data_IF_582225082244
#
_entry.id   IF_582225082244
#
_cell.length_a   1.000
_cell.length_b   1.000
_cell.length_c   1.000
_cell.angle_alpha   90.00
_cell.angle_beta   90.00
_cell.angle_gamma   90.00
#
_symmetry.space_group_name_H-M   'P 1'
#
loop_
_entity.id
_entity.type
_entity.pdbx_description
1 polymer ?
#
# COMPACT_ATOMS: atom_id res chain seq x y z
N UNK A 1 -8.13 61.41 29.08
CA UNK A 1 -8.63 60.82 27.83
C UNK A 1 -7.71 61.64 27.05
N UNK A 2 -6.67 60.39 26.67
CA UNK A 2 -7.09 59.63 25.28
C UNK A 2 -6.24 58.23 25.43
N UNK A 3 -7.31 57.64 24.31
CA UNK A 3 -7.31 56.28 24.69
C UNK A 3 -5.55 56.12 23.08
N UNK A 4 -4.63 55.15 23.24
CA UNK A 4 -3.66 54.95 21.73
C UNK A 4 -2.86 53.26 22.82
N UNK A 5 -3.05 52.04 22.53
CA UNK A 5 -3.53 51.85 20.88
C UNK A 5 -3.06 50.22 21.30
N UNK A 6 -3.46 49.14 21.69
CA UNK A 6 -2.93 47.66 21.85
C UNK A 6 -2.60 47.31 20.54
N UNK A 7 -1.15 47.22 19.93
CA UNK A 7 -0.68 46.59 19.08
C UNK A 7 0.59 45.51 19.37
N UNK A 8 -0.85 44.26 19.80
CA UNK A 8 0.45 42.69 19.56
C UNK A 8 -0.02 41.97 18.31
N UNK A 9 1.32 42.40 17.55
CA UNK A 9 1.95 41.33 16.62
C UNK A 9 2.13 40.10 16.96
N UNK A 10 1.04 39.36 16.81
CA UNK A 10 1.15 38.04 16.99
C UNK A 10 1.86 37.26 15.84
N UNK A 11 3.14 37.26 15.89
CA UNK A 11 3.87 36.50 14.60
C UNK A 11 3.53 34.72 14.93
N UNK A 12 2.49 34.87 13.57
CA UNK A 12 2.29 33.61 13.78
C UNK A 12 3.19 32.77 12.74
N UNK A 13 3.76 31.92 13.54
CA UNK A 13 4.65 30.93 13.29
C UNK A 13 4.61 29.36 12.41
N UNK A 14 3.57 29.34 11.34
CA UNK A 14 3.28 28.56 10.52
C UNK A 14 4.39 27.58 10.43
N UNK A 15 4.26 26.69 11.17
CA UNK A 15 4.98 25.81 11.27
C UNK A 15 4.57 24.47 9.71
N UNK A 16 5.14 24.63 9.37
CA UNK A 16 5.28 23.91 7.82
C UNK A 16 5.27 22.54 8.43
N UNK A 17 4.34 21.70 8.29
CA UNK A 17 3.79 20.18 8.75
C UNK A 17 4.74 19.69 7.92
N UNK A 18 5.85 19.67 7.74
CA UNK A 18 6.69 18.62 6.35
C UNK A 18 6.54 17.04 6.88
N UNK A 19 5.53 16.45 6.08
CA UNK A 19 4.94 15.35 5.77
C UNK A 19 6.13 14.35 5.96
N UNK A 20 6.13 13.70 7.52
CA UNK A 20 7.47 12.64 7.04
C UNK A 20 7.07 11.79 6.49
N UNK A 21 8.50 11.07 6.09
CA UNK A 21 8.24 10.21 4.88
C UNK A 21 7.73 8.62 5.26
N UNK A 22 6.96 7.88 4.80
CA UNK A 22 6.75 7.03 5.56
C UNK A 22 7.95 5.66 6.45
N UNK A 23 7.37 5.70 7.26
CA UNK A 23 8.87 5.03 8.08
C UNK A 23 8.52 3.23 7.00
N UNK A 24 10.02 3.18 6.63
CA UNK A 24 9.64 1.36 6.60
C UNK A 24 9.69 0.32 7.48
N UNK A 25 9.14 -0.06 7.70
CA UNK A 25 8.44 -1.22 8.48
C UNK A 25 8.51 -2.97 7.49
N UNK A 26 9.01 -3.64 8.80
CA UNK A 26 8.50 -4.95 8.30
C UNK A 26 7.58 -5.70 10.04
N UNK A 27 7.56 -7.01 9.58
CA UNK A 27 6.73 -8.04 10.41
C UNK A 27 7.66 -9.13 10.67
N UNK A 28 7.61 -8.88 12.46
CA UNK A 28 8.26 -9.49 13.54
C UNK A 28 7.68 -10.54 14.05
N UNK A 29 8.28 -11.78 14.30
CA UNK A 29 7.18 -12.77 15.64
C UNK A 29 8.65 -12.89 16.45
N UNK A 30 8.36 -12.25 17.39
CA UNK A 30 9.53 -12.50 18.56
C UNK A 30 9.75 -13.86 18.80
N UNK A 31 10.97 -13.95 18.91
CA UNK A 31 11.45 -15.24 19.24
C UNK A 31 10.81 -16.58 18.48
N UNK A 32 10.36 -16.69 17.13
CA UNK A 32 9.78 -17.71 16.55
C UNK A 32 10.93 -18.50 15.79
N UNK A 33 11.13 -19.98 15.85
CA UNK A 33 11.90 -20.49 14.81
C UNK A 33 11.71 -20.28 13.44
N UNK A 34 12.77 -20.07 12.37
CA UNK A 34 13.08 -20.21 11.32
C UNK A 34 11.40 -20.81 10.60
N UNK A 35 11.19 -22.47 10.84
CA UNK A 35 10.03 -22.54 10.20
C UNK A 35 8.54 -21.63 10.65
N UNK A 36 8.44 -21.38 11.98
CA UNK A 36 7.36 -20.84 12.33
C UNK A 36 7.08 -19.23 11.50
N UNK A 37 8.20 -18.55 11.59
CA UNK A 37 8.42 -17.64 10.98
C UNK A 37 8.13 -17.41 9.80
N UNK A 38 8.27 -18.32 8.77
CA UNK A 38 8.14 -18.17 6.71
C UNK A 38 7.23 -19.28 6.77
N UNK A 39 6.61 -20.22 7.87
CA UNK A 39 5.39 -20.57 7.69
C UNK A 39 4.30 -19.71 7.79
N UNK A 40 4.05 -19.34 8.63
CA UNK A 40 3.00 -18.39 9.45
C UNK A 40 2.90 -17.03 8.62
N UNK A 41 3.90 -16.52 7.50
CA UNK A 41 4.20 -15.73 7.23
C UNK A 41 3.18 -16.45 5.51
N UNK A 42 3.98 -17.34 4.90
CA UNK A 42 3.54 -18.14 3.83
C UNK A 42 1.84 -18.21 4.03
N UNK A 43 1.80 -18.96 5.01
CA UNK A 43 0.07 -19.15 5.44
C UNK A 43 -0.87 -18.04 5.42
N UNK A 44 -0.71 -16.70 5.68
CA UNK A 44 -1.43 -15.71 5.69
C UNK A 44 -1.57 -15.23 4.21
N UNK A 45 -0.33 -15.02 3.36
CA UNK A 45 -0.01 -14.96 2.23
C UNK A 45 -0.88 -15.62 1.12
N UNK A 46 -1.35 -16.80 1.92
CA UNK A 46 -2.12 -18.30 0.61
C UNK A 46 -3.05 -17.95 1.14
N UNK A 47 -3.61 -17.52 2.18
CA UNK A 47 -5.25 -17.35 2.66
C UNK A 47 -5.57 -16.15 1.94
N UNK A 48 -4.90 -15.17 1.77
CA UNK A 48 -5.43 -14.05 1.14
C UNK A 48 -5.64 -13.70 -0.44
N UNK A 49 -4.54 -15.08 -0.89
CA UNK A 49 -4.59 -15.27 -2.28
C UNK A 49 -5.88 -16.17 -2.52
N UNK A 50 -5.95 -17.11 -2.06
CA UNK A 50 -7.67 -18.09 -2.03
C UNK A 50 -8.99 -17.39 -1.93
N UNK A 51 -8.82 -16.31 -1.48
CA UNK A 51 -9.92 -15.47 -1.45
C UNK A 51 -10.79 -15.40 -2.53
N UNK A 52 -12.21 -15.34 -2.13
CA UNK A 52 -13.59 -15.45 -3.52
C UNK A 52 -13.40 -14.13 -4.15
N UNK A 53 -12.60 -14.19 -5.17
CA UNK A 53 -12.31 -12.72 -5.81
C UNK A 53 -13.58 -12.76 -7.06
N UNK A 54 -14.32 -14.00 -7.34
CA UNK A 54 -15.54 -14.56 -8.08
C UNK A 54 -16.64 -13.26 -7.69
N UNK A 55 -17.11 -13.86 -6.40
CA UNK A 55 -17.60 -13.24 -5.51
C UNK A 55 -17.43 -11.99 -5.06
N UNK A 56 -16.52 -11.21 -4.80
CA UNK A 56 -15.92 -10.05 -4.59
C UNK A 56 -16.99 -8.96 -5.04
N UNK A 57 -17.55 -8.07 -5.07
CA UNK A 57 -18.16 -6.88 -5.42
C UNK A 57 -17.22 -5.86 -6.24
N UNK A 58 -16.09 -5.41 -5.15
CA UNK A 58 -14.81 -4.39 -6.23
C UNK A 58 -14.60 -5.26 -6.57
N UNK A 59 -14.20 -6.31 -6.72
CA UNK A 59 -13.22 -7.29 -8.10
C UNK A 59 -14.56 -7.36 -9.06
N UNK A 60 -15.47 -7.31 -8.96
CA UNK A 60 -16.57 -7.34 -10.35
C UNK A 60 -16.78 -6.07 -10.33
N UNK A 61 -16.65 -5.07 -9.98
CA UNK A 61 -16.64 -3.77 -10.17
C UNK A 61 -15.67 -2.92 -11.24
N UNK A 62 -14.35 -3.49 -10.48
CA UNK A 62 -13.02 -3.42 -11.66
C UNK A 62 -13.09 -4.28 -13.05
N UNK A 63 -13.65 -5.25 -13.07
CA UNK A 63 -13.56 -6.06 -14.26
C UNK A 63 -14.72 -5.64 -14.97
N UNK A 64 -15.71 -5.17 -14.54
CA UNK A 64 -16.60 -4.55 -15.57
C UNK A 64 -16.16 -3.51 -16.19
N UNK A 65 -15.40 -2.16 -15.23
CA UNK A 65 -14.99 -1.30 -15.62
C UNK A 65 -13.80 -1.20 -16.85
N UNK A 66 -12.92 -2.20 -16.65
CA UNK A 66 -11.58 -2.94 -17.63
C UNK A 66 -12.62 -3.35 -18.82
N UNK A 67 -13.60 -3.96 -18.59
CA UNK A 67 -14.09 -4.34 -19.83
C UNK A 67 -14.91 -2.94 -20.70
N UNK A 68 -15.24 -2.26 -20.39
CA UNK A 68 -15.78 -1.04 -21.14
C UNK A 68 -14.48 -0.65 -21.54
N UNK A 69 -13.46 -0.54 -20.78
CA UNK A 69 -12.31 0.44 -21.58
C UNK A 69 -11.47 -0.39 -22.60
N UNK A 70 -11.82 -1.81 -22.30
CA UNK A 70 -10.75 -2.30 -23.35
C UNK A 70 -11.70 -2.55 -24.57
N UNK A 71 -12.76 -2.83 -24.33
CA UNK A 71 -14.22 -2.53 -25.69
C UNK A 71 -13.82 -1.32 -26.39
N UNK A 72 -13.65 -0.12 -25.63
CA UNK A 72 -13.49 1.25 -26.36
C UNK A 72 -12.16 1.37 -26.92
N UNK A 73 -11.34 0.71 -26.43
CA UNK A 73 -10.08 0.89 -27.35
C UNK A 73 -9.83 -0.08 -28.10
N UNK A 74 -10.59 -1.07 -28.25
CA UNK A 74 -10.78 -1.93 -29.50
C UNK A 74 -11.54 -1.93 -30.94
N UNK A 75 -12.77 -0.83 -30.62
CA UNK A 75 -13.86 -0.16 -31.34
C UNK A 75 -13.17 -0.20 -32.38
N UNK A 76 -13.34 -0.52 -33.94
CA UNK A 76 -13.20 0.37 -34.86
C UNK A 76 -13.33 1.47 -35.30
N UNK A 77 -12.99 2.57 -35.73
CA UNK A 77 -13.57 3.66 -36.21
C UNK A 77 -14.93 3.25 -36.78
N UNK A 78 -16.35 3.66 -36.62
CA UNK A 78 -17.65 2.92 -36.67
C UNK A 78 -18.02 4.25 -38.04
N UNK A 79 -17.05 5.44 -37.91
CA UNK A 79 -17.70 6.53 -38.55
C UNK A 79 -16.57 7.23 -39.36
N UNK A 80 -16.48 7.60 -40.76
CA UNK A 80 -15.80 8.41 -41.23
C UNK A 80 -15.59 9.86 -40.81
N UNK A 81 -15.70 10.20 -39.71
CA UNK A 81 -16.17 11.46 -39.50
C UNK A 81 -15.85 11.66 -37.48
N UNK A 82 -14.94 10.66 -36.80
CA UNK A 82 -14.68 11.04 -35.90
C UNK A 82 -13.47 11.40 -35.56
N UNK A 83 -13.09 12.50 -35.50
CA UNK A 83 -11.81 13.19 -35.70
C UNK A 83 -11.22 12.53 -34.27
N UNK A 84 -9.91 12.53 -34.22
CA UNK A 84 -8.93 12.03 -33.04
C UNK A 84 -9.11 12.45 -31.80
N UNK A 85 -9.68 13.75 -32.14
CA UNK A 85 -10.16 14.77 -30.82
C UNK A 85 -11.58 14.34 -29.97
N UNK A 86 -12.24 13.72 -30.96
CA UNK A 86 -13.59 13.11 -30.04
C UNK A 86 -13.24 11.43 -29.25
N UNK A 87 -12.31 10.80 -29.71
CA UNK A 87 -11.96 9.50 -29.68
C UNK A 87 -11.05 9.36 -28.72
N UNK A 88 -9.92 10.38 -28.67
CA UNK A 88 -9.05 11.22 -27.10
C UNK A 88 -10.32 11.78 -25.92
N UNK A 89 -11.50 12.06 -26.37
CA UNK A 89 -12.10 13.00 -25.51
C UNK A 89 -12.83 12.18 -24.67
N UNK A 90 -13.37 10.94 -25.74
CA UNK A 90 -14.22 9.57 -25.04
C UNK A 90 -13.74 8.95 -24.15
N UNK A 91 -12.53 8.38 -24.69
CA UNK A 91 -11.66 7.68 -23.60
C UNK A 91 -11.00 8.60 -22.54
N UNK A 92 -10.77 9.40 -22.33
CA UNK A 92 -10.66 10.42 -21.04
C UNK A 92 -11.63 10.48 -20.24
N UNK A 93 -12.90 10.76 -20.63
CA UNK A 93 -14.21 10.40 -19.94
C UNK A 93 -14.29 9.26 -19.37
N UNK A 94 -14.27 8.25 -20.15
CA UNK A 94 -14.49 7.00 -19.65
C UNK A 94 -13.78 6.51 -19.19
N UNK A 95 -12.12 6.44 -18.70
CA UNK A 95 -10.83 6.63 -17.97
C UNK A 95 -11.40 7.28 -16.79
N UNK A 96 -11.83 8.94 -16.13
CA UNK A 96 -11.89 8.83 -15.35
C UNK A 96 -12.81 9.09 -14.40
N UNK A 97 -14.19 8.07 -15.30
CA UNK A 97 -15.87 7.54 -14.43
C UNK A 97 -15.42 6.21 -14.18
N UNK A 98 -14.33 5.64 -14.62
CA UNK A 98 -13.91 3.77 -14.42
C UNK A 98 -12.86 3.73 -13.22
N UNK A 99 -12.05 5.18 -13.49
CA UNK A 99 -10.95 4.73 -12.46
C UNK A 99 -10.15 3.89 -12.26
N UNK A 100 -9.66 2.77 -13.01
CA UNK A 100 -9.12 2.27 -13.28
C UNK A 100 -7.95 1.84 -12.11
N UNK A 101 -7.15 2.67 -12.32
CA UNK A 101 -6.00 2.86 -11.17
C UNK A 101 -6.26 3.12 -9.63
N UNK A 102 -7.08 3.58 -9.63
CA UNK A 102 -7.48 3.44 -7.90
C UNK A 102 -8.38 2.07 -7.50
N UNK A 103 -8.74 1.29 -8.40
CA UNK A 103 -10.01 0.15 -8.22
C UNK A 103 -8.68 -0.37 -8.12
N UNK A 104 -8.20 -0.65 -8.69
CA UNK A 104 -6.46 -1.41 -8.58
C UNK A 104 -5.83 -1.36 -7.18
N UNK A 105 -5.62 -0.22 -7.26
CA UNK A 105 -4.99 0.61 -5.81
C UNK A 105 -6.27 -0.23 -4.26
N UNK A 106 -7.34 0.06 -4.40
CA UNK A 106 -8.38 -0.38 -3.70
C UNK A 106 -8.28 -2.06 -3.29
N UNK A 107 -8.23 -2.87 -4.45
CA UNK A 107 -7.71 -4.03 -4.22
C UNK A 107 -6.91 -4.68 -3.18
N UNK A 108 -5.52 -3.81 -4.13
CA UNK A 108 -4.42 -4.47 -3.40
C UNK A 108 -4.06 -3.68 -2.17
N UNK A 109 -5.28 -3.00 -1.07
CA UNK A 109 -5.13 -2.21 -0.09
C UNK A 109 -5.78 -3.43 0.40
N UNK A 110 -7.22 -3.94 0.06
CA UNK A 110 -7.74 -5.13 0.58
C UNK A 110 -7.21 -6.29 0.94
N UNK A 111 -6.64 -6.70 -0.20
CA UNK A 111 -5.49 -7.93 0.08
C UNK A 111 -4.31 -7.61 0.96
N UNK A 112 -3.84 -6.30 0.80
CA UNK A 112 -2.80 -6.29 2.12
C UNK A 112 -3.42 -6.27 3.14
N UNK A 113 -4.66 -5.33 3.78
CA UNK A 113 -5.42 -5.81 4.84
C UNK A 113 -5.31 -7.20 5.48
N UNK A 114 -6.01 -8.20 4.49
CA UNK A 114 -6.51 -9.28 4.79
C UNK A 114 -5.26 -10.22 5.59
N UNK A 115 -3.87 -9.62 4.92
CA UNK A 115 -2.99 -10.49 4.97
C UNK A 115 -1.99 -9.73 6.49
N UNK A 116 -1.97 -8.42 6.82
CA UNK A 116 -2.06 -7.55 7.97
C UNK A 116 -2.61 -7.77 8.84
N UNK A 117 -4.04 -7.99 8.60
CA UNK A 117 -4.66 -8.56 10.05
C UNK A 117 -4.23 -10.52 10.16
N UNK A 118 -4.33 -11.32 9.40
CA UNK A 118 -3.89 -12.31 9.38
C UNK A 118 -2.23 -12.71 10.30
N UNK A 119 -1.87 -11.90 10.11
CA UNK A 119 -0.28 -11.60 10.15
C UNK A 119 -0.33 -11.40 12.00
N UNK A 120 -1.17 -10.25 12.46
CA UNK A 120 -1.21 -10.02 13.67
C UNK A 120 -2.38 -10.64 14.71
N UNK A 121 -2.91 -11.74 13.97
CA UNK A 121 -3.59 -12.71 14.60
C UNK A 121 -2.74 -14.32 14.82
N UNK A 122 -1.73 -14.06 14.00
CA UNK A 122 -0.42 -15.56 13.70
C UNK A 122 0.49 -14.76 15.24
N UNK A 123 0.09 -13.98 15.60
CA UNK A 123 1.27 -13.38 16.84
C UNK A 123 2.28 -12.59 16.21
N UNK A 124 1.95 -11.95 14.58
CA UNK A 124 2.89 -10.94 14.05
C UNK A 124 3.27 -9.70 14.91
N UNK A 125 3.82 -8.86 15.01
CA UNK A 125 3.79 -7.53 15.18
C UNK A 125 4.78 -6.67 14.08
N UNK A 126 4.27 -5.49 13.87
CA UNK A 126 4.96 -4.49 12.89
C UNK A 126 5.92 -3.79 13.87
N UNK A 127 7.41 -3.95 13.36
CA UNK A 127 7.91 -2.84 13.63
C UNK A 127 9.07 -2.22 12.48
N UNK A 128 9.06 -1.08 12.70
CA UNK A 128 9.82 0.11 12.13
C UNK A 128 11.50 -0.18 11.99
N UNK A 129 11.87 -0.30 10.49
CA UNK A 129 13.34 -0.48 10.14
C UNK A 129 14.02 0.89 10.37
N UNK A 130 15.82 0.35 11.09
CA UNK A 130 15.76 1.84 11.14
C UNK A 130 16.79 2.02 9.75
N UNK A 131 17.49 3.26 9.22
CA UNK A 131 17.55 3.36 8.12
C UNK A 131 18.61 2.48 7.41
N UNK A 132 19.55 1.93 8.24
CA UNK A 132 20.70 0.99 8.04
C UNK A 132 19.99 -0.42 7.46
N UNK A 133 19.29 -0.93 8.45
CA UNK A 133 18.26 -2.02 8.29
C UNK A 133 17.67 -2.05 6.75
N UNK A 134 16.90 -0.81 6.47
CA UNK A 134 16.29 -0.56 5.68
C UNK A 134 17.17 -0.73 3.81
N UNK A 135 18.19 -0.21 4.48
CA UNK A 135 19.58 0.33 3.04
C UNK A 135 19.90 -1.45 2.66
N UNK A 136 19.97 -1.83 3.96
CA UNK A 136 20.61 -3.40 3.73
C UNK A 136 19.59 -3.95 2.87
N UNK A 137 18.34 -4.19 3.14
CA UNK A 137 17.27 -4.67 3.07
C UNK A 137 17.19 -4.51 1.60
N UNK A 138 17.42 -3.28 0.80
CA UNK A 138 17.01 -3.01 -0.83
C UNK A 138 18.33 -3.73 -1.16
N UNK A 139 19.62 -3.67 -1.03
CA UNK A 139 20.26 -4.62 -1.76
C UNK A 139 20.14 -5.71 -1.63
N UNK A 140 18.89 -6.36 -0.93
CA UNK A 140 18.77 -8.01 -1.47
C UNK A 140 17.80 -8.02 -2.34
N UNK A 141 17.89 -8.81 -3.38
CA UNK A 141 16.89 -8.79 -4.39
C UNK A 141 15.46 -9.82 -3.94
N UNK A 142 14.35 -9.29 -4.20
CA UNK A 142 13.02 -9.30 -3.39
C UNK A 142 12.75 -11.09 -3.96
N UNK A 143 12.46 -11.66 -2.98
CA UNK A 143 12.08 -13.09 -2.62
C UNK A 143 14.02 -14.27 -2.74
N UNK A 144 15.02 -13.26 -2.81
CA UNK A 144 16.26 -13.93 -2.31
C UNK A 144 16.39 -15.06 -1.06
N UNK A 145 16.92 -15.68 -0.55
CA UNK A 145 17.30 -16.82 0.27
C UNK A 145 18.48 -15.49 1.00
N UNK A 146 18.83 -14.66 0.68
CA UNK A 146 19.36 -13.38 1.51
C UNK A 146 18.50 -12.50 2.52
N UNK A 147 17.40 -12.18 1.48
CA UNK A 147 16.54 -10.95 1.58
C UNK A 147 15.62 -11.98 2.95
N UNK A 148 14.85 -13.44 2.67
CA UNK A 148 14.17 -13.89 3.61
C UNK A 148 15.24 -14.17 5.14
N UNK A 149 16.73 -14.48 5.24
CA UNK A 149 17.43 -14.35 6.50
C UNK A 149 17.67 -13.27 6.97
N UNK A 150 17.53 -12.59 6.14
CA UNK A 150 17.87 -11.00 6.89
C UNK A 150 16.54 -10.99 7.42
N UNK A 151 15.49 -10.88 7.24
CA UNK A 151 14.28 -10.63 7.55
C UNK A 151 13.90 -11.85 8.71
N UNK A 152 14.44 -12.66 8.62
CA UNK A 152 14.06 -13.45 9.93
C UNK A 152 14.71 -13.04 10.85
N UNK A 153 16.54 -12.76 10.73
CA UNK A 153 17.31 -12.73 11.79
C UNK A 153 16.79 -11.22 12.60
N UNK A 154 15.93 -10.29 11.51
CA UNK A 154 15.66 -9.12 12.52
C UNK A 154 13.86 -9.39 13.30
N UNK A 155 13.26 -9.96 12.13
CA UNK A 155 11.91 -10.17 12.81
C UNK A 155 11.92 -11.15 14.13
N UNK A 156 12.57 -12.24 13.83
CA UNK A 156 12.86 -13.50 15.12
C UNK A 156 13.74 -13.11 16.58
N UNK A 157 14.35 -12.03 16.34
CA UNK A 157 15.03 -10.92 17.31
C UNK A 157 14.03 -9.97 18.42
N UNK A 158 13.44 -10.46 19.37
CA UNK A 158 12.58 -10.20 20.18
C UNK A 158 13.24 -8.75 20.89
N UNK A 159 14.51 -8.07 20.62
CA UNK A 159 15.10 -7.19 21.08
C UNK A 159 14.80 -6.07 20.05
N UNK A 160 15.14 -7.00 19.02
CA UNK A 160 14.91 -5.65 18.11
C UNK A 160 13.68 -5.19 17.39
N UNK A 161 12.39 -6.47 17.96
CA UNK A 161 11.09 -6.18 17.66
C UNK A 161 10.30 -5.13 18.15
N UNK A 162 10.77 -5.72 19.80
CA UNK A 162 9.93 -4.66 21.02
C UNK A 162 10.52 -3.32 20.62
N UNK A 163 12.11 -3.18 20.48
CA UNK A 163 12.51 -1.73 20.75
C UNK A 163 12.27 -0.71 19.82
N UNK A 164 11.46 -1.59 18.34
CA UNK A 164 11.30 -1.20 17.05
C UNK A 164 9.81 -1.11 16.96
N UNK A 165 9.02 -1.62 17.86
CA UNK A 165 7.55 -1.85 17.71
C UNK A 165 6.95 -0.39 17.62
N UNK A 166 6.39 -0.30 16.02
CA UNK A 166 5.08 0.01 15.73
C UNK A 166 4.04 0.04 17.09
N UNK A 167 3.20 1.46 17.07
CA UNK A 167 2.44 1.37 17.48
C UNK A 167 1.10 1.62 16.83
N UNK A 168 -0.06 0.75 16.90
CA UNK A 168 -0.94 1.14 15.76
C UNK A 168 -1.78 2.53 16.42
#
# INVERSE_FOLDING_TARGET
MPKIGLALALLCVSSAALAATPQPYSWGRPGASREAFDGGSRACMLKAARRDVAGDTAAKRYVRGAAVLDREANVPPVVPTDDIFDISTRQMLLRRAYAPDRQVDALQSQLQSEVDQCLVRSGYVRFALTREQARILRRYRPGSEQRKTYLYTLGSDARIVEAQRMRD
#
